data_IF_449022889415
#
_entry.id   IF_449022889415
#
_cell.length_a   1.000
_cell.length_b   1.000
_cell.length_c   1.000
_cell.angle_alpha   90.00
_cell.angle_beta   90.00
_cell.angle_gamma   90.00
#
_symmetry.space_group_name_H-M   'P 1'
#
loop_
_entity.id
_entity.type
_entity.pdbx_description
1 polymer ?
#
# COMPACT_ATOMS: atom_id res chain seq x y z
N UNK A 1 0.38 -17.20 33.06
CA UNK A 1 1.72 -17.06 32.45
C UNK A 1 2.31 -17.59 33.37
N UNK A 2 3.10 -18.68 33.74
CA UNK A 2 4.09 -18.94 34.96
C UNK A 2 4.60 -18.28 35.88
N UNK A 3 4.58 -18.09 36.93
CA UNK A 3 5.47 -17.40 38.15
C UNK A 3 6.73 -17.23 37.76
N UNK A 4 7.16 -15.90 37.82
CA UNK A 4 8.57 -15.78 37.37
C UNK A 4 8.68 -15.69 35.86
N UNK A 5 7.70 -15.98 35.06
CA UNK A 5 8.23 -15.88 33.63
C UNK A 5 8.42 -14.22 33.14
N UNK A 6 9.33 -13.88 32.77
CA UNK A 6 10.14 -12.63 31.94
C UNK A 6 9.59 -12.72 30.35
N UNK A 7 8.61 -11.98 30.18
CA UNK A 7 8.64 -11.77 28.40
C UNK A 7 9.58 -10.98 27.48
N UNK A 8 10.13 -10.29 27.91
CA UNK A 8 11.16 -9.50 27.49
C UNK A 8 12.33 -10.39 26.60
N UNK A 9 12.87 -11.29 26.98
CA UNK A 9 13.66 -12.05 25.97
C UNK A 9 13.03 -12.81 25.08
N UNK A 10 11.95 -13.14 25.29
CA UNK A 10 10.79 -14.00 23.92
C UNK A 10 10.47 -13.31 22.82
N UNK A 11 10.06 -11.89 22.88
CA UNK A 11 9.65 -11.04 22.33
C UNK A 11 10.53 -10.78 20.85
N UNK A 12 10.76 -11.79 20.13
CA UNK A 12 11.78 -10.96 19.25
C UNK A 12 11.57 -9.44 18.52
N UNK A 13 12.55 -8.52 18.66
CA UNK A 13 12.32 -7.12 17.94
C UNK A 13 11.88 -7.27 16.37
N UNK A 14 11.83 -8.03 16.16
CA UNK A 14 11.69 -8.53 14.34
C UNK A 14 10.08 -9.18 13.79
N UNK A 15 9.62 -9.60 15.26
CA UNK A 15 8.22 -9.98 14.38
C UNK A 15 7.19 -8.65 13.75
N UNK A 16 7.16 -9.16 12.79
CA UNK A 16 6.45 -8.16 11.75
C UNK A 16 4.80 -9.09 12.32
N UNK A 17 3.81 -8.42 12.87
CA UNK A 17 2.25 -8.41 12.95
C UNK A 17 2.07 -8.53 11.32
N UNK A 18 0.52 -9.80 11.26
CA UNK A 18 0.47 -9.99 10.26
C UNK A 18 -0.11 -8.46 9.31
N UNK A 19 -1.00 -7.35 10.17
CA UNK A 19 -0.95 -5.83 9.36
C UNK A 19 0.13 -5.11 9.08
N UNK A 20 1.71 -5.33 9.40
CA UNK A 20 2.71 -4.79 9.00
C UNK A 20 3.36 -5.59 7.82
N UNK A 21 3.23 -7.24 7.74
CA UNK A 21 3.28 -7.48 6.70
C UNK A 21 2.26 -7.02 5.76
N UNK A 22 1.60 -6.78 5.33
CA UNK A 22 0.53 -6.62 4.64
C UNK A 22 0.61 -5.09 4.35
N UNK A 23 1.11 -4.10 5.21
CA UNK A 23 1.36 -2.88 4.85
C UNK A 23 2.79 -2.80 3.89
N UNK A 24 3.93 -3.82 4.20
CA UNK A 24 4.66 -4.19 3.29
C UNK A 24 4.77 -4.63 1.69
N UNK A 25 3.35 -5.30 1.59
CA UNK A 25 3.35 -5.74 0.43
C UNK A 25 2.05 -4.80 0.00
N UNK A 26 0.75 -4.12 0.53
CA UNK A 26 0.87 -3.13 0.45
C UNK A 26 1.38 -1.79 -0.51
N UNK A 27 2.51 -1.52 0.29
CA UNK A 27 3.02 -0.69 -0.17
C UNK A 27 3.80 -0.63 -1.76
N UNK A 28 4.32 -2.14 -1.51
CA UNK A 28 5.31 -2.54 -2.51
C UNK A 28 4.37 -2.37 -3.75
N UNK A 29 3.10 -3.46 -3.91
CA UNK A 29 2.57 -2.97 -5.08
C UNK A 29 2.12 -1.61 -5.54
N UNK A 30 1.03 -0.90 -4.26
CA UNK A 30 0.96 0.69 -4.76
C UNK A 30 2.06 1.33 -5.32
N UNK A 31 2.89 1.81 -4.48
CA UNK A 31 3.86 2.60 -5.16
C UNK A 31 4.29 2.18 -6.58
N UNK A 32 4.58 0.97 -6.59
CA UNK A 32 5.15 0.32 -8.10
C UNK A 32 3.85 0.65 -9.19
N UNK A 33 2.82 0.87 -9.09
CA UNK A 33 2.07 1.12 -9.93
C UNK A 33 1.70 2.70 -9.83
N UNK A 34 1.63 3.70 -8.82
CA UNK A 34 1.43 4.96 -8.96
C UNK A 34 2.68 5.70 -9.78
N UNK A 35 4.15 5.07 -9.97
CA UNK A 35 5.35 5.29 -10.36
C UNK A 35 5.13 5.16 -11.86
N UNK A 36 4.64 4.04 -11.87
CA UNK A 36 4.38 3.70 -13.54
C UNK A 36 3.69 4.88 -14.18
N UNK A 37 2.29 4.71 -13.21
CA UNK A 37 1.61 5.89 -13.66
C UNK A 37 1.51 7.59 -14.12
N UNK A 38 2.56 7.78 -13.33
CA UNK A 38 3.74 9.40 -12.74
C UNK A 38 4.75 8.80 -14.03
N UNK A 39 5.26 8.14 -14.35
CA UNK A 39 5.76 8.23 -15.00
C UNK A 39 5.58 8.12 -16.68
N UNK A 40 4.67 7.92 -16.47
CA UNK A 40 3.88 7.25 -18.00
C UNK A 40 3.26 8.88 -18.82
N UNK A 41 2.59 9.42 -17.04
CA UNK A 41 2.20 11.02 -17.35
C UNK A 41 3.03 11.75 -18.13
N UNK A 42 4.10 11.70 -17.57
CA UNK A 42 5.41 12.41 -17.77
C UNK A 42 5.64 12.68 -19.00
N UNK A 43 5.88 11.11 -19.94
CA UNK A 43 6.28 10.73 -20.64
C UNK A 43 5.27 10.45 -22.16
N UNK A 44 3.71 10.78 -21.77
CA UNK A 44 2.93 10.97 -22.61
C UNK A 44 2.79 9.10 -23.12
N UNK A 45 3.29 8.36 -22.51
CA UNK A 45 2.72 6.88 -22.21
C UNK A 45 1.20 6.37 -21.82
N UNK A 46 0.56 6.60 -23.35
CA UNK A 46 -0.95 6.50 -22.46
C UNK A 46 -1.18 5.22 -22.17
N UNK A 47 -0.18 3.89 -22.58
CA UNK A 47 -0.37 2.59 -22.42
C UNK A 47 -0.40 2.23 -21.29
N UNK A 48 0.90 2.64 -20.82
CA UNK A 48 1.01 2.30 -19.39
C UNK A 48 0.36 3.14 -18.47
N UNK A 49 0.09 4.69 -18.33
CA UNK A 49 -0.95 4.88 -17.63
C UNK A 49 -1.88 4.15 -17.86
N UNK A 50 -2.42 3.48 -18.40
CA UNK A 50 -3.70 2.68 -18.51
C UNK A 50 -3.83 1.58 -17.84
N UNK A 51 -2.91 1.07 -17.83
CA UNK A 51 -2.15 -0.69 -17.51
C UNK A 51 -2.13 -0.11 -15.84
N UNK A 52 -1.59 0.67 -15.55
CA UNK A 52 -1.36 1.51 -13.93
C UNK A 52 -2.83 1.56 -13.20
N UNK A 53 -3.66 2.42 -14.22
CA UNK A 53 -4.58 2.74 -13.59
C UNK A 53 -6.19 1.75 -13.59
N UNK A 54 -6.13 0.06 -14.35
CA UNK A 54 -6.28 -0.90 -14.46
C UNK A 54 -6.11 -1.66 -13.36
N UNK A 55 -4.58 -2.13 -13.13
CA UNK A 55 -4.56 -2.17 -11.88
C UNK A 55 -4.79 -1.68 -10.61
N UNK A 56 -5.00 -0.44 -10.15
CA UNK A 56 -5.45 -0.12 -8.93
C UNK A 56 -6.90 0.40 -8.93
N UNK A 57 -7.66 -0.02 -9.78
CA UNK A 57 -8.88 0.11 -9.93
C UNK A 57 -9.25 -1.52 -9.08
N UNK A 58 -8.51 -2.18 -8.97
CA UNK A 58 -9.13 -3.51 -8.54
C UNK A 58 -8.25 -3.36 -6.96
N UNK A 59 -8.21 -2.29 -6.26
CA UNK A 59 -7.81 -2.18 -5.27
C UNK A 59 -8.66 -2.27 -3.86
N UNK A 60 -9.87 -1.96 -4.21
CA UNK A 60 -10.58 -2.38 -3.49
C UNK A 60 -11.55 -3.79 -3.04
N UNK A 61 -10.97 -4.45 -4.13
CA UNK A 61 -11.80 -5.92 -3.93
C UNK A 61 -10.29 -6.58 -3.75
N UNK A 62 -9.36 -6.21 -3.15
CA UNK A 62 -8.18 -7.18 -2.77
C UNK A 62 -8.27 -7.38 -1.48
N UNK A 63 -8.37 -8.74 -1.24
CA UNK A 63 -9.05 -9.29 0.13
C UNK A 63 -7.75 -9.19 0.96
N UNK A 64 -6.67 -8.74 1.19
CA UNK A 64 -5.87 -8.38 1.99
C UNK A 64 -5.34 -7.44 2.25
N UNK A 65 -5.89 -6.04 1.39
CA UNK A 65 -6.49 -4.76 2.31
C UNK A 65 -7.94 -5.16 3.03
N UNK A 66 -8.54 -5.77 2.42
CA UNK A 66 -10.02 -5.57 3.31
C UNK A 66 -9.58 -5.74 4.36
N UNK A 67 -8.92 -7.37 4.65
CA UNK A 67 -8.68 -7.83 6.28
C UNK A 67 -8.27 -6.33 6.66
N UNK A 68 -6.77 -6.24 6.29
CA UNK A 68 -6.07 -4.89 7.24
C UNK A 68 -6.87 -3.63 7.11
N UNK A 69 -7.88 -3.65 6.65
CA UNK A 69 -8.66 -2.03 6.90
C UNK A 69 -9.65 -2.37 8.32
N UNK A 70 -9.81 -3.95 8.76
CA UNK A 70 -10.35 -4.30 10.17
C UNK A 70 -9.85 -3.52 11.17
N UNK A 71 -8.21 -3.91 10.84
CA UNK A 71 -6.99 -3.54 11.93
C UNK A 71 -6.52 -2.33 12.06
N UNK A 72 -6.43 -1.15 10.42
CA UNK A 72 -5.99 0.33 10.63
C UNK A 72 -6.11 0.88 9.59
N UNK A 73 -5.88 1.92 9.38
CA UNK A 73 -6.11 2.48 8.12
C UNK A 73 -5.03 2.66 6.89
N UNK A 74 -4.09 1.80 6.51
CA UNK A 74 -3.16 1.88 5.60
C UNK A 74 -3.92 1.11 4.15
N UNK A 75 -4.89 0.79 4.04
CA UNK A 75 -5.62 0.21 2.80
C UNK A 75 -6.37 1.53 2.36
N UNK A 76 -6.63 2.67 3.39
CA UNK A 76 -7.12 4.09 2.74
C UNK A 76 -6.71 4.63 2.16
N UNK A 77 -5.15 5.01 3.01
CA UNK A 77 -4.42 5.90 1.76
C UNK A 77 -4.10 4.92 0.37
N UNK A 78 -4.09 3.79 0.40
CA UNK A 78 -4.17 3.06 -1.08
C UNK A 78 -5.36 3.20 -1.89
N UNK A 79 -6.17 3.50 -1.43
CA UNK A 79 -7.95 3.42 -2.50
C UNK A 79 -7.58 5.36 -2.68
N UNK A 80 -7.11 5.91 -1.56
CA UNK A 80 -6.82 7.28 -1.95
C UNK A 80 -6.10 7.71 -3.27
N UNK A 81 -5.10 7.16 -3.09
CA UNK A 81 -4.38 7.20 -4.59
C UNK A 81 -4.94 6.25 -5.71
N UNK A 82 -5.62 5.05 -5.35
CA UNK A 82 -6.01 4.78 -6.69
C UNK A 82 -6.67 5.49 -7.19
N UNK A 83 -8.20 6.03 -6.71
CA UNK A 83 -9.13 6.90 -7.07
C UNK A 83 -8.71 8.19 -7.52
N UNK A 84 -7.90 8.95 -7.03
CA UNK A 84 -6.83 9.72 -7.90
C UNK A 84 -6.70 9.40 -9.02
N UNK A 85 -5.78 8.21 -9.27
CA UNK A 85 -5.31 8.71 -10.70
C UNK A 85 -6.50 7.92 -11.71
N UNK A 86 -7.67 7.06 -11.19
CA UNK A 86 -8.69 6.92 -11.75
C UNK A 86 -9.73 7.77 -12.49
N UNK A 87 -9.35 9.25 -11.72
CA UNK A 87 -10.09 10.41 -11.68
C UNK A 87 -9.30 11.42 -12.49
N UNK A 88 -8.05 10.54 -13.39
CA UNK A 88 -6.72 11.07 -14.00
C UNK A 88 -6.10 12.57 -12.76
N UNK A 89 -5.99 12.44 -11.61
CA UNK A 89 -5.48 13.63 -10.96
C UNK A 89 -4.25 12.67 -10.38
N UNK A 90 -3.10 13.58 -10.66
CA UNK A 90 -1.58 13.52 -9.67
C UNK A 90 -1.71 13.30 -8.65
N UNK A 91 -1.21 12.32 -8.25
CA UNK A 91 -1.39 11.81 -6.54
C UNK A 91 -0.66 12.38 -5.88
N UNK A 92 -0.69 13.98 -5.91
CA UNK A 92 0.78 14.53 -4.85
C UNK A 92 0.84 13.70 -3.51
N UNK A 93 2.48 13.85 -3.76
CA UNK A 93 2.62 13.10 -2.25
C UNK A 93 2.45 11.75 -2.05
N UNK A 94 1.95 10.99 -2.49
CA UNK A 94 1.73 9.50 -2.65
C UNK A 94 2.76 8.24 -2.16
N UNK A 95 4.23 9.16 -2.03
CA UNK A 95 5.17 8.43 -1.99
C UNK A 95 5.62 8.72 -0.22
N UNK A 96 5.14 9.54 0.05
CA UNK A 96 5.41 10.39 1.78
C UNK A 96 4.56 9.39 2.68
N UNK A 97 3.26 9.57 2.04
CA UNK A 97 1.90 8.79 2.41
C UNK A 97 1.82 7.42 2.42
N UNK A 98 2.61 6.67 1.64
CA UNK A 98 2.41 5.30 1.17
C UNK A 98 4.00 4.72 2.07
N UNK A 99 4.88 5.57 2.43
CA UNK A 99 6.61 5.26 2.10
C UNK A 99 7.35 4.58 1.48
N UNK A 100 6.93 5.18 -0.01
CA UNK A 100 7.36 4.64 -0.92
C UNK A 100 9.09 5.21 -0.88
N UNK A 101 9.71 3.92 -1.57
CA UNK A 101 11.62 4.11 -1.62
C UNK A 101 11.76 5.33 -2.88
#
# INVERSE_FOLDING_TARGET
MPAGFDPKPVVPKNVLDRYQVGAEVAKAVSCGWLDQWTKAKKSGDAAKAREAVAAMKTSHSWKFLQQMNAAGDYPEAVWQYADAILKDQVPAGYQQGLGCR
#
